data_IF_003364413199
#
_entry.id   IF_003364413199
#
_cell.length_a   1.000
_cell.length_b   1.000
_cell.length_c   1.000
_cell.angle_alpha   90.00
_cell.angle_beta   90.00
_cell.angle_gamma   90.00
#
_symmetry.space_group_name_H-M   'P 1'
#
loop_
_entity.id
_entity.type
_entity.pdbx_description
1 polymer ?
#
# COMPACT_ATOMS: atom_id res chain seq x y z
N UNK A 1 -6.85 8.39 7.21
CA UNK A 1 -7.05 9.38 8.70
C UNK A 1 -5.58 9.92 9.24
N UNK A 2 -6.00 11.24 9.31
CA UNK A 2 -4.69 12.08 10.42
C UNK A 2 -4.79 12.01 11.81
N UNK A 3 -3.99 11.58 12.41
CA UNK A 3 -3.83 11.71 13.30
C UNK A 3 -3.32 12.46 14.03
N UNK A 4 -3.84 13.85 15.16
CA UNK A 4 -3.17 14.82 15.50
C UNK A 4 -2.16 14.05 16.91
N UNK A 5 -0.27 14.64 16.60
CA UNK A 5 0.36 13.93 17.69
C UNK A 5 1.43 14.75 18.24
N UNK A 6 1.55 14.82 19.24
CA UNK A 6 3.01 16.17 19.93
C UNK A 6 3.98 15.38 19.36
N UNK A 7 5.10 16.82 18.87
CA UNK A 7 6.42 16.27 18.56
C UNK A 7 7.35 16.05 19.37
N UNK A 8 7.74 14.39 19.03
CA UNK A 8 8.56 13.90 20.01
C UNK A 8 10.49 14.42 19.51
N UNK A 9 10.86 14.86 20.47
CA UNK A 9 12.05 15.21 20.11
C UNK A 9 13.51 14.20 20.18
N UNK A 10 13.25 12.75 20.79
CA UNK A 10 13.88 12.03 21.06
C UNK A 10 14.54 10.93 19.90
N UNK A 11 14.05 10.65 19.03
CA UNK A 11 14.61 10.13 17.55
C UNK A 11 13.50 10.07 16.20
N UNK A 12 15.25 11.09 15.46
CA UNK A 12 15.20 11.95 14.70
C UNK A 12 16.37 11.18 14.11
N UNK A 13 16.21 10.58 12.63
CA UNK A 13 16.63 10.59 11.25
C UNK A 13 16.73 11.11 9.88
N UNK A 14 17.50 11.58 9.50
CA UNK A 14 17.88 12.14 8.08
C UNK A 14 18.04 11.24 7.11
N UNK A 15 17.93 9.79 7.62
CA UNK A 15 18.37 8.91 6.43
C UNK A 15 17.46 8.82 5.65
N UNK A 16 17.65 8.86 4.06
CA UNK A 16 16.16 7.90 3.22
C UNK A 16 15.46 7.06 3.44
N UNK A 17 13.93 6.96 3.63
CA UNK A 17 13.33 5.78 3.78
C UNK A 17 12.50 5.53 2.26
N UNK A 18 12.13 6.46 1.84
CA UNK A 18 11.29 5.94 0.61
C UNK A 18 12.25 7.52 -0.49
N UNK A 19 12.51 6.79 -1.68
CA UNK A 19 13.10 7.35 -2.46
C UNK A 19 13.05 7.01 -3.89
N UNK A 20 13.00 8.25 -4.65
CA UNK A 20 12.95 7.78 -6.19
C UNK A 20 13.54 8.33 -7.24
N UNK A 21 13.87 8.20 -8.92
CA UNK A 21 14.26 9.07 -9.35
C UNK A 21 13.03 9.62 -10.66
N UNK A 22 12.89 10.65 -10.93
CA UNK A 22 12.05 11.37 -11.21
C UNK A 22 12.51 11.71 -12.84
N UNK A 23 12.10 10.92 -13.60
CA UNK A 23 12.37 11.57 -15.02
C UNK A 23 11.90 12.63 -15.52
N UNK A 24 10.74 13.51 -15.11
CA UNK A 24 10.27 14.50 -15.14
C UNK A 24 11.52 15.90 -15.20
N UNK A 25 11.99 15.78 -13.85
CA UNK A 25 12.53 17.06 -13.59
C UNK A 25 14.21 16.80 -13.12
N UNK A 26 14.52 15.34 -13.64
CA UNK A 26 15.70 14.65 -13.67
C UNK A 26 16.89 14.42 -12.59
N UNK A 27 15.90 14.58 -10.96
CA UNK A 27 16.44 14.86 -9.88
C UNK A 27 15.77 13.44 -9.04
N UNK A 28 16.73 12.74 -7.95
CA UNK A 28 16.03 12.00 -7.36
C UNK A 28 15.29 12.94 -6.06
N UNK A 29 14.16 12.11 -5.73
CA UNK A 29 13.46 12.69 -4.47
C UNK A 29 13.30 11.91 -3.28
N UNK A 30 12.90 12.08 -2.44
CA UNK A 30 13.31 11.32 -1.08
C UNK A 30 12.32 12.01 -0.07
N UNK A 31 12.02 11.06 1.05
CA UNK A 31 11.28 11.22 2.46
C UNK A 31 12.21 10.55 3.47
N UNK A 32 12.51 11.45 4.57
CA UNK A 32 14.10 10.38 5.66
C UNK A 32 12.81 9.79 6.44
N UNK A 33 13.18 9.08 7.19
CA UNK A 33 12.75 8.33 8.46
C UNK A 33 11.89 9.36 9.13
N UNK A 34 12.92 10.68 9.47
CA UNK A 34 12.50 11.76 10.01
C UNK A 34 12.26 10.80 11.89
N UNK A 35 11.07 11.39 12.48
CA UNK A 35 10.60 11.04 13.86
C UNK A 35 9.48 9.49 13.22
N UNK A 36 9.11 9.18 12.14
CA UNK A 36 8.24 7.73 11.73
C UNK A 36 8.55 6.87 12.55
N UNK A 37 9.88 6.43 12.58
CA UNK A 37 10.37 5.06 13.39
C UNK A 37 10.04 5.27 14.81
N UNK A 38 9.79 6.47 15.62
CA UNK A 38 9.32 6.77 17.03
C UNK A 38 7.51 5.87 16.73
N UNK A 39 6.93 6.69 16.58
CA UNK A 39 5.42 6.20 16.17
C UNK A 39 5.32 4.82 15.56
N UNK A 40 6.22 4.37 14.60
CA UNK A 40 6.16 3.11 14.08
C UNK A 40 5.98 2.14 15.41
N UNK A 41 6.91 2.24 16.26
CA UNK A 41 7.19 1.38 17.20
C UNK A 41 5.75 1.49 17.93
N UNK A 42 5.63 2.59 18.41
CA UNK A 42 3.86 2.88 19.27
C UNK A 42 2.85 1.96 18.35
N UNK A 43 2.51 2.02 17.12
CA UNK A 43 1.98 1.23 16.76
C UNK A 43 2.36 -0.01 16.37
N UNK A 44 3.54 -0.61 16.22
CA UNK A 44 3.66 -2.16 16.51
C UNK A 44 3.20 -2.63 17.95
N UNK A 45 2.85 -1.98 19.24
CA UNK A 45 2.28 -2.15 20.60
C UNK A 45 0.93 -1.75 20.50
N UNK A 46 0.73 -0.49 20.04
CA UNK A 46 -0.79 -0.82 19.75
C UNK A 46 -1.60 -2.07 19.48
N UNK A 47 -0.41 -2.51 18.36
CA UNK A 47 -1.35 -3.12 17.49
C UNK A 47 -1.09 -4.99 18.33
N UNK A 48 -0.16 -5.10 18.91
CA UNK A 48 -0.07 -6.42 19.64
C UNK A 48 -0.85 -5.95 21.45
N UNK A 49 -1.10 -5.23 21.79
CA UNK A 49 -2.23 -4.86 22.19
C UNK A 49 -3.45 -5.28 22.40
N UNK A 50 -3.70 -4.99 21.35
CA UNK A 50 -5.60 -5.01 20.59
C UNK A 50 -5.64 -6.23 19.70
N UNK A 51 -4.74 -6.95 19.23
CA UNK A 51 -4.59 -7.91 18.93
C UNK A 51 -5.35 -8.14 17.15
N UNK A 52 -5.57 -6.63 17.15
CA UNK A 52 -6.66 -6.33 15.82
C UNK A 52 -6.15 -5.09 15.03
N UNK A 53 -6.81 -5.12 13.42
CA UNK A 53 -6.48 -3.99 13.34
C UNK A 53 -7.28 -2.88 13.11
N UNK A 54 -8.38 -2.90 14.25
CA UNK A 54 -9.37 -2.31 14.27
C UNK A 54 -9.28 -0.99 15.39
N UNK A 55 -8.11 -0.32 15.12
CA UNK A 55 -7.60 0.13 16.45
C UNK A 55 -8.50 1.90 16.59
N UNK A 56 -8.93 2.01 17.75
CA UNK A 56 -9.55 3.43 18.38
C UNK A 56 -8.81 4.49 17.16
N UNK A 57 -9.98 5.38 17.32
CA UNK A 57 -9.66 6.59 16.86
C UNK A 57 -9.37 7.44 17.70
N UNK A 58 -8.31 8.01 18.39
CA UNK A 58 -7.97 9.09 19.22
C UNK A 58 -8.73 10.28 19.52
N UNK A 59 -9.07 10.76 20.24
CA UNK A 59 -9.13 12.46 20.18
C UNK A 59 -8.84 13.41 19.47
N UNK A 60 -8.98 14.27 18.85
CA UNK A 60 -8.82 15.54 18.09
C UNK A 60 -8.75 14.99 16.50
N UNK A 61 -8.61 14.12 16.17
CA UNK A 61 -9.06 13.56 14.97
C UNK A 61 -10.70 13.93 14.37
N UNK A 62 -10.25 14.72 12.81
CA UNK A 62 -11.46 14.63 12.27
C UNK A 62 -13.00 13.45 11.89
N UNK A 63 -14.10 13.55 11.59
CA UNK A 63 -14.41 12.87 11.68
C UNK A 63 -14.54 11.43 13.21
N UNK A 64 -14.35 11.86 13.87
CA UNK A 64 -14.00 10.80 15.21
C UNK A 64 -15.26 9.86 15.23
N UNK A 65 -16.06 10.47 15.17
CA UNK A 65 -17.95 9.97 15.49
C UNK A 65 -17.85 8.96 14.22
N UNK A 66 -17.58 9.24 13.02
CA UNK A 66 -17.82 8.57 12.03
C UNK A 66 -16.98 7.24 11.73
N UNK A 67 -15.63 7.48 11.96
CA UNK A 67 -14.99 6.54 11.67
C UNK A 67 -14.79 5.09 12.74
N UNK A 68 -15.19 5.79 14.12
CA UNK A 68 -15.23 4.82 15.26
C UNK A 68 -16.98 4.19 15.22
N UNK A 69 -17.95 4.87 14.65
CA UNK A 69 -19.37 4.29 14.56
C UNK A 69 -18.65 2.69 13.56
N UNK A 70 -17.79 2.83 12.59
CA UNK A 70 -17.71 2.51 11.68
C UNK A 70 -16.48 0.92 11.87
N UNK A 71 -15.47 1.37 12.92
CA UNK A 71 -14.99 0.07 13.80
C UNK A 71 -15.99 -0.58 14.96
N UNK A 72 -16.59 0.30 15.41
CA UNK A 72 -17.66 -0.97 16.48
C UNK A 72 -18.82 -1.69 15.90
N UNK A 73 -18.87 -1.05 14.82
CA UNK A 73 -19.81 -2.22 13.72
C UNK A 73 -19.15 -3.25 13.18
N UNK A 74 -17.25 -3.38 13.05
CA UNK A 74 -17.41 -4.26 13.01
C UNK A 74 -16.05 -5.50 14.28
N UNK A 75 -16.21 -4.81 15.57
CA UNK A 75 -15.81 -5.54 16.71
C UNK A 75 -16.11 -6.97 16.51
N UNK A 76 -14.99 -7.17 16.87
CA UNK A 76 -14.80 -8.76 17.07
C UNK A 76 -15.50 -9.69 15.38
N UNK A 77 -15.16 -9.15 14.60
CA UNK A 77 -15.19 -9.76 13.31
C UNK A 77 -13.13 -10.26 12.77
N UNK A 78 -13.60 -12.02 12.93
CA UNK A 78 -11.93 -12.77 12.60
C UNK A 78 -11.00 -12.41 11.41
N UNK A 79 -11.88 -11.10 10.69
CA UNK A 79 -11.66 -10.90 9.25
C UNK A 79 -10.40 -9.89 9.41
N UNK A 80 -10.33 -8.88 11.06
CA UNK A 80 -9.30 -7.94 11.31
C UNK A 80 -8.70 -8.34 11.95
N UNK A 81 -8.72 -9.88 12.57
CA UNK A 81 -7.49 -10.08 13.58
C UNK A 81 -6.25 -10.51 13.26
N UNK A 82 -5.67 -9.84 13.83
CA UNK A 82 -3.69 -10.08 13.65
C UNK A 82 -2.96 -11.52 13.81
N UNK A 83 -4.59 -12.53 13.91
CA UNK A 83 -3.81 -13.89 13.68
C UNK A 83 -3.71 -14.14 12.01
N UNK A 84 -4.16 -13.58 11.64
CA UNK A 84 -3.78 -13.64 10.01
C UNK A 84 -2.66 -13.47 9.79
N UNK A 85 -1.83 -12.80 10.02
CA UNK A 85 -0.42 -11.84 9.70
C UNK A 85 0.54 -12.97 10.69
N UNK A 86 -0.01 -13.88 11.46
CA UNK A 86 0.89 -15.02 12.35
C UNK A 86 0.35 -16.25 12.15
N UNK A 87 -0.15 -16.40 10.86
CA UNK A 87 -1.07 -17.69 10.10
C UNK A 87 -0.73 -17.84 8.43
N UNK A 88 -2.05 -17.84 7.98
CA UNK A 88 -1.90 -17.36 6.52
C UNK A 88 -1.36 -16.69 5.90
N UNK A 89 -1.18 -15.18 5.85
CA UNK A 89 -0.12 -14.39 5.60
C UNK A 89 1.05 -13.95 5.47
N UNK A 90 1.54 -14.96 6.57
CA UNK A 90 3.11 -15.15 7.34
C UNK A 90 4.05 -13.13 6.86
N UNK A 91 2.30 -12.52 7.59
CA UNK A 91 3.21 -11.67 7.76
C UNK A 91 2.73 -10.27 6.99
N UNK A 92 3.17 -9.14 6.96
CA UNK A 92 2.70 -8.11 6.07
C UNK A 92 3.42 -6.51 6.14
N UNK A 93 3.91 -5.74 5.44
CA UNK A 93 4.18 -4.63 5.20
C UNK A 93 3.37 -3.75 5.92
N UNK A 94 3.11 -2.87 7.15
CA UNK A 94 2.52 -2.12 7.34
C UNK A 94 3.86 -0.44 7.62
N UNK A 95 3.28 1.14 8.00
CA UNK A 95 3.94 2.05 7.04
C UNK A 95 3.12 2.99 7.98
N UNK A 96 3.89 3.97 8.50
CA UNK A 96 3.59 5.11 8.87
C UNK A 96 4.18 6.68 8.60
N UNK A 97 3.40 7.35 8.53
CA UNK A 97 4.09 8.72 7.43
C UNK A 97 3.77 9.82 8.54
N UNK A 98 4.90 10.49 9.29
CA UNK A 98 4.78 11.90 10.11
C UNK A 98 4.03 13.22 8.87
N UNK A 99 3.10 13.61 8.95
CA UNK A 99 3.07 14.79 8.08
C UNK A 99 2.97 15.92 8.68
N UNK A 100 2.88 17.25 8.34
CA UNK A 100 2.49 18.79 8.47
C UNK A 100 1.19 19.32 7.89
N UNK A 101 0.15 19.84 8.50
CA UNK A 101 -0.66 20.31 8.15
C UNK A 101 -0.40 21.73 7.58
N UNK A 102 -1.06 22.71 6.62
CA UNK A 102 -1.09 24.05 6.49
C UNK A 102 -0.90 24.80 7.70
N UNK A 103 -1.92 24.45 8.45
CA UNK A 103 -1.75 25.28 9.68
C UNK A 103 -0.79 24.52 10.89
N UNK A 104 -0.02 23.99 10.57
CA UNK A 104 1.21 23.65 11.27
C UNK A 104 1.12 22.34 12.13
N UNK A 105 -0.14 21.96 12.47
CA UNK A 105 -0.56 20.70 13.02
C UNK A 105 0.54 19.86 12.73
N UNK A 106 0.92 19.02 13.41
CA UNK A 106 1.97 17.55 12.85
C UNK A 106 1.00 16.74 13.31
N UNK A 107 0.99 15.83 12.88
CA UNK A 107 0.43 14.25 13.07
C UNK A 107 0.74 13.08 12.16
N UNK A 108 0.04 11.70 12.41
CA UNK A 108 0.29 11.00 11.87
C UNK A 108 -0.27 10.24 10.48
N UNK A 109 -0.07 9.26 9.71
CA UNK A 109 -0.92 8.60 8.87
C UNK A 109 -0.61 7.34 8.50
N UNK A 110 -1.42 6.64 8.81
CA UNK A 110 -0.77 4.59 8.85
C UNK A 110 -1.59 3.76 7.51
N UNK A 111 -0.59 2.84 7.06
CA UNK A 111 -1.42 2.27 5.84
C UNK A 111 -0.46 0.41 6.03
N UNK A 112 -1.25 -0.09 5.09
CA UNK A 112 -0.81 -1.58 5.09
C UNK A 112 -0.74 -2.05 3.65
N UNK A 113 0.26 -2.95 3.41
CA UNK A 113 0.62 -3.16 2.02
C UNK A 113 -0.06 -3.80 1.54
N UNK A 114 -0.73 -3.78 -0.01
CA UNK A 114 -1.75 -4.56 -0.97
C UNK A 114 -3.51 -4.59 -0.17
N UNK A 115 -3.59 -5.67 0.41
CA UNK A 115 -4.95 -5.94 0.66
C UNK A 115 -4.51 -6.83 2.32
N UNK A 116 -5.33 -6.45 3.20
CA UNK A 116 -5.52 -7.35 4.23
C UNK A 116 -6.76 -8.14 4.35
N UNK A 117 -6.37 -9.89 4.64
CA UNK A 117 -7.28 -10.50 4.03
C UNK A 117 -8.37 -10.39 2.85
N UNK A 118 -8.47 -10.37 2.00
CA UNK A 118 -8.30 -9.37 0.37
C UNK A 118 -9.38 -8.54 0.89
N UNK A 119 -9.24 -7.50 2.17
CA UNK A 119 -9.72 -6.28 1.59
C UNK A 119 -8.70 -5.09 1.60
N UNK A 120 -9.14 -3.99 0.61
CA UNK A 120 -8.00 -2.99 0.46
C UNK A 120 -8.68 -1.96 1.21
N UNK A 121 -9.43 -1.77 2.27
CA UNK A 121 -9.66 -0.55 3.24
C UNK A 121 -10.28 -1.23 4.58
N UNK A 122 -9.87 -0.38 5.63
CA UNK A 122 -10.11 -0.51 6.53
C UNK A 122 -10.19 0.31 7.45
N UNK A 123 -11.04 1.15 8.32
CA UNK A 123 -11.32 1.82 8.62
C UNK A 123 -10.32 2.49 9.76
N UNK A 124 -9.76 3.79 9.60
CA UNK A 124 -8.52 4.33 10.31
C UNK A 124 -7.28 4.30 9.28
N UNK A 125 -7.12 3.29 8.29
CA UNK A 125 -6.18 3.50 7.57
C UNK A 125 -6.24 4.10 6.30
N UNK A 126 -4.83 4.36 5.42
CA UNK A 126 -5.35 5.61 4.66
C UNK A 126 -6.13 4.33 3.48
N UNK A 127 -6.56 4.67 2.11
CA UNK A 127 -7.40 4.21 1.52
C UNK A 127 -6.11 3.81 0.46
N UNK A 128 -6.59 2.76 -0.42
CA UNK A 128 -5.71 2.29 -1.71
C UNK A 128 -5.51 3.72 -2.38
N UNK A 129 -4.24 3.44 -3.16
CA UNK A 129 -3.89 4.72 -4.53
C UNK A 129 -5.37 4.66 -5.59
N UNK A 130 -5.55 3.80 -6.18
CA UNK A 130 -6.77 3.55 -6.92
C UNK A 130 -8.26 3.70 -6.30
N UNK A 131 -8.87 4.02 -7.68
CA UNK A 131 -10.11 3.64 -7.43
C UNK A 131 -10.61 2.47 -7.39
N UNK A 132 -11.23 2.55 -6.29
CA UNK A 132 -11.84 0.76 -5.87
C UNK A 132 -12.79 0.29 -6.21
N UNK A 133 -13.75 0.95 -6.46
CA UNK A 133 -15.10 1.13 -7.22
C UNK A 133 -14.34 0.48 -8.81
N UNK A 134 -14.08 1.24 -9.34
CA UNK A 134 -13.56 0.72 -10.52
C UNK A 134 -12.63 -0.42 -11.09
N UNK A 135 -11.69 -0.80 -10.19
CA UNK A 135 -10.72 -1.77 -10.03
C UNK A 135 -11.88 -2.55 -10.08
N UNK A 136 -12.98 -2.96 -8.61
CA UNK A 136 -13.83 -4.26 -8.88
C UNK A 136 -14.46 -4.30 -10.02
N UNK A 137 -14.76 -3.39 -10.81
CA UNK A 137 -15.31 -3.18 -12.02
C UNK A 137 -14.28 -3.85 -13.43
N UNK A 138 -13.67 -3.62 -13.30
CA UNK A 138 -12.24 -4.01 -14.34
C UNK A 138 -12.06 -5.52 -13.77
N UNK A 139 -11.80 -6.16 -12.36
CA UNK A 139 -11.22 -6.92 -12.01
C UNK A 139 -12.32 -8.22 -12.39
N UNK A 140 -13.71 -8.03 -11.65
CA UNK A 140 -14.85 -8.69 -11.99
C UNK A 140 -15.32 -9.07 -13.82
N UNK A 141 -14.80 -8.38 -14.07
CA UNK A 141 -14.93 -9.04 -15.86
C UNK A 141 -14.44 -10.10 -16.13
N UNK A 142 -12.72 -9.31 -15.93
CA UNK A 142 -11.67 -9.77 -16.04
C UNK A 142 -11.31 -11.28 -15.84
N UNK A 143 -11.32 -11.22 -14.67
CA UNK A 143 -10.97 -12.39 -14.00
C UNK A 143 -11.89 -13.47 -13.97
N UNK A 144 -13.69 -13.24 -14.41
CA UNK A 144 -14.53 -14.18 -15.20
C UNK A 144 -14.13 -14.87 -16.18
N UNK A 145 -12.82 -13.90 -17.33
CA UNK A 145 -13.17 -14.46 -18.43
C UNK A 145 -11.54 -15.87 -17.97
N UNK A 146 -10.34 -15.30 -17.35
CA UNK A 146 -9.32 -15.79 -16.82
C UNK A 146 -9.98 -17.09 -15.71
N UNK A 147 -10.81 -17.44 -15.16
CA UNK A 147 -11.24 -18.58 -14.64
C UNK A 147 -12.12 -19.43 -15.73
N UNK A 148 -12.87 -19.14 -17.00
CA UNK A 148 -13.27 -19.61 -17.56
C UNK A 148 -12.38 -20.49 -18.28
N UNK A 149 -11.24 -19.90 -18.56
CA UNK A 149 -9.62 -20.46 -19.14
C UNK A 149 -9.29 -21.82 -18.17
N UNK A 150 -9.41 -20.89 -16.81
CA UNK A 150 -8.87 -22.37 -15.72
C UNK A 150 -9.44 -23.40 -15.63
N UNK A 151 -11.10 -23.63 -15.37
CA UNK A 151 -11.53 -24.58 -15.60
C UNK A 151 -11.54 -25.32 -16.78
N UNK A 152 -11.40 -25.11 -17.91
CA UNK A 152 -11.04 -25.54 -19.31
C UNK A 152 -10.22 -26.49 -19.46
N UNK A 153 -9.08 -25.66 -19.09
CA UNK A 153 -7.75 -26.35 -18.60
C UNK A 153 -7.71 -27.54 -17.76
N UNK A 154 -8.38 -27.25 -16.09
CA UNK A 154 -8.54 -28.13 -15.30
C UNK A 154 -9.82 -29.79 -15.98
N UNK A 155 -10.43 -29.72 -16.66
CA UNK A 155 -11.63 -30.51 -17.27
C UNK A 155 -10.61 -31.20 -18.33
N UNK A 156 -9.60 -30.96 -19.13
CA UNK A 156 -9.00 -31.56 -20.06
C UNK A 156 -8.32 -32.51 -19.68
N UNK A 157 -8.50 -33.88 -20.86
CA UNK A 157 -7.56 -34.99 -20.22
C UNK A 157 -5.93 -34.20 -19.91
N UNK A 158 -4.93 -35.04 -19.52
CA UNK A 158 -4.01 -34.33 -19.79
C UNK A 158 -2.52 -34.86 -20.98
N UNK A 159 -3.41 -35.84 -21.79
CA UNK A 159 -2.84 -36.39 -22.99
C UNK A 159 -2.96 -35.20 -24.33
N UNK A 160 -4.28 -34.55 -24.05
CA UNK A 160 -4.34 -33.09 -25.11
C UNK A 160 -3.37 -32.24 -25.18
N UNK A 161 -1.96 -32.74 -25.11
CA UNK A 161 -1.13 -31.42 -24.09
C UNK A 161 -0.96 -30.55 -25.98
N UNK A 162 -1.60 -30.48 -27.00
CA UNK A 162 -1.51 -29.85 -27.96
C UNK A 162 -2.83 -28.56 -27.30
N UNK A 163 -4.00 -28.76 -27.06
CA UNK A 163 -4.54 -28.28 -27.06
C UNK A 163 -4.64 -27.27 -25.60
N UNK A 164 -4.06 -28.31 -24.35
CA UNK A 164 -3.69 -27.47 -23.03
C UNK A 164 -2.35 -27.06 -23.37
N UNK A 165 -1.78 -26.79 -24.13
CA UNK A 165 -0.35 -25.60 -24.67
C UNK A 165 -1.21 -24.10 -25.32
N UNK A 166 -2.27 -24.37 -25.87
CA UNK A 166 -2.89 -23.30 -26.63
C UNK A 166 -3.63 -22.66 -25.65
N UNK A 167 -4.44 -23.18 -24.52
CA UNK A 167 -5.65 -22.66 -23.48
C UNK A 167 -4.60 -22.31 -22.65
N UNK A 168 -3.23 -22.42 -22.16
CA UNK A 168 -2.66 -21.99 -20.76
C UNK A 168 -1.96 -20.76 -21.56
N UNK A 169 -1.87 -20.26 -22.90
CA UNK A 169 -1.67 -19.40 -23.73
C UNK A 169 -2.28 -18.49 -23.85
N UNK A 170 -3.77 -18.73 -24.40
CA UNK A 170 -4.70 -17.99 -23.92
C UNK A 170 -4.87 -17.31 -23.14
N UNK A 171 -5.29 -17.94 -21.36
CA UNK A 171 -4.93 -17.80 -20.49
C UNK A 171 -4.33 -16.04 -19.71
N UNK A 172 -3.14 -16.76 -20.16
CA UNK A 172 -1.60 -16.41 -20.01
C UNK A 172 -2.15 -14.41 -20.76
N UNK A 173 -2.33 -14.64 -22.19
CA UNK A 173 -2.90 -13.33 -23.06
C UNK A 173 -4.15 -12.62 -21.94
N UNK A 174 -5.18 -13.38 -21.90
CA UNK A 174 -6.06 -12.66 -21.03
C UNK A 174 -5.65 -12.15 -19.88
N UNK A 175 -4.66 -13.00 -18.98
CA UNK A 175 -4.30 -12.78 -17.99
C UNK A 175 -3.53 -10.92 -17.96
N UNK A 176 -3.03 -10.93 -19.11
CA UNK A 176 -1.98 -9.89 -18.83
C UNK A 176 -3.02 -9.02 -19.74
N UNK A 177 -3.75 -8.86 -20.53
CA UNK A 177 -4.69 -7.90 -20.73
C UNK A 177 -5.25 -7.56 -19.67
N UNK A 178 -6.19 -8.32 -18.37
CA UNK A 178 -6.41 -7.74 -17.23
C UNK A 178 -5.74 -7.01 -16.62
N UNK A 179 -3.82 -7.46 -16.66
CA UNK A 179 -3.30 -7.07 -15.78
C UNK A 179 -2.98 -5.26 -15.98
N UNK A 180 -2.92 -5.06 -17.69
CA UNK A 180 -2.66 -4.28 -18.18
C UNK A 180 -3.86 -3.06 -18.05
N UNK A 181 -5.51 -3.58 -18.05
CA UNK A 181 -6.73 -2.65 -17.63
C UNK A 181 -6.37 -2.47 -15.82
N UNK A 182 -6.17 -3.32 -15.14
CA UNK A 182 -6.39 -2.71 -13.91
C UNK A 182 -4.75 -1.90 -13.41
N UNK A 183 -3.53 -1.54 -14.26
CA UNK A 183 -2.60 -0.33 -14.09
C UNK A 183 -3.13 0.80 -14.94
N UNK A 184 -4.34 0.92 -15.45
CA UNK A 184 -5.12 1.96 -16.17
C UNK A 184 -5.94 2.75 -14.88
N UNK A 185 -6.01 1.92 -14.04
CA UNK A 185 -6.87 2.68 -12.83
C UNK A 185 -5.96 3.50 -11.77
N UNK A 186 -4.81 2.88 -12.13
CA UNK A 186 -3.80 4.03 -11.28
C UNK A 186 -3.49 5.05 -11.45
N UNK A 187 -4.20 6.18 -10.64
CA UNK A 187 -3.87 7.51 -11.25
C UNK A 187 -2.79 7.73 -10.03
N UNK A 188 -1.22 8.04 -10.35
CA UNK A 188 -0.49 8.86 -9.50
C UNK A 188 -0.50 10.69 -9.09
N UNK A 189 -0.79 11.35 -8.31
CA UNK A 189 -0.01 12.72 -8.17
C UNK A 189 1.21 12.73 -7.93
N UNK A 190 1.54 13.88 -7.98
CA UNK A 190 3.15 14.74 -7.67
C UNK A 190 2.48 15.74 -6.65
N UNK A 191 3.23 16.57 -5.82
CA UNK A 191 3.46 17.46 -5.24
C UNK A 191 3.47 19.20 -5.61
N UNK A 192 3.66 19.04 -7.20
CA UNK A 192 3.27 20.26 -8.35
C UNK A 192 1.31 20.29 -8.38
N UNK A 193 0.85 19.06 -8.32
CA UNK A 193 -0.48 19.02 -8.19
C UNK A 193 -0.79 18.26 -9.74
N UNK A 194 0.23 17.99 -10.24
CA UNK A 194 0.79 16.77 -11.81
C UNK A 194 -0.36 15.83 -11.37
N UNK A 195 -1.17 15.62 -12.57
CA UNK A 195 -1.51 13.49 -12.39
C UNK A 195 -1.26 12.82 -13.60
N UNK A 196 -0.49 11.33 -13.56
CA UNK A 196 -0.68 10.68 -14.57
C UNK A 196 -0.75 9.53 -14.21
N UNK A 197 -1.33 9.03 -15.40
CA UNK A 197 -1.41 6.81 -15.09
C UNK A 197 -0.50 6.62 -14.75
N UNK A 198 -0.86 5.22 -13.95
CA UNK A 198 0.90 4.66 -13.56
C UNK A 198 2.21 3.51 -14.39
N UNK A 199 1.52 4.07 -15.87
CA UNK A 199 2.18 3.50 -16.45
C UNK A 199 3.07 4.29 -17.34
N UNK A 200 2.66 5.89 -16.96
CA UNK A 200 3.50 7.20 -18.02
C UNK A 200 4.25 7.40 -16.70
N UNK A 201 3.97 6.79 -15.64
CA UNK A 201 5.21 7.61 -14.50
C UNK A 201 5.79 6.47 -13.77
N UNK A 202 5.76 5.05 -14.39
CA UNK A 202 7.04 4.23 -13.81
C UNK A 202 8.14 4.04 -14.57
N UNK A 203 9.06 4.24 -14.11
CA UNK A 203 10.48 4.11 -14.60
C UNK A 203 11.50 3.17 -13.86
N UNK A 204 11.30 2.16 -15.05
CA UNK A 204 12.37 1.05 -14.87
C UNK A 204 12.74 0.46 -15.95
N UNK A 205 14.14 -0.66 -15.91
CA UNK A 205 14.47 -0.98 -16.84
C UNK A 205 13.62 -2.54 -16.86
N UNK A 206 13.43 -2.91 -15.73
CA UNK A 206 12.01 -4.23 -15.64
C UNK A 206 11.01 -4.00 -15.59
N UNK A 207 10.61 -4.72 -16.49
CA UNK A 207 8.58 -4.93 -16.50
C UNK A 207 7.77 -4.31 -14.77
N UNK A 208 6.59 -3.74 -14.96
CA UNK A 208 5.79 -3.65 -13.85
C UNK A 208 5.52 -4.63 -13.51
N UNK A 209 5.62 -5.01 -12.23
CA UNK A 209 5.33 -6.24 -11.34
C UNK A 209 3.85 -5.94 -10.55
N UNK A 210 2.91 -7.07 -10.61
CA UNK A 210 2.06 -7.02 -9.68
C UNK A 210 1.62 -6.39 -8.26
N UNK A 211 0.96 -5.11 -7.82
CA UNK A 211 1.28 -4.97 -6.81
C UNK A 211 2.05 -3.46 -6.83
N UNK A 212 2.53 -2.89 -7.80
CA UNK A 212 3.15 -1.58 -7.78
C UNK A 212 2.57 -0.49 -7.91
N UNK A 213 1.91 0.02 -6.29
CA UNK A 213 1.92 1.59 -6.06
C UNK A 213 0.45 0.93 -5.02
N UNK A 214 0.44 -0.65 -4.58
CA UNK A 214 -0.09 -1.12 -3.40
C UNK A 214 0.80 -0.84 -1.86
N UNK A 215 2.20 -0.81 -2.15
CA UNK A 215 2.67 -0.89 -0.80
C UNK A 215 2.61 0.12 -0.36
N UNK A 216 2.71 0.36 1.48
CA UNK A 216 2.79 1.57 1.93
C UNK A 216 3.10 2.84 1.95
N UNK A 217 4.44 3.22 1.42
CA UNK A 217 4.78 4.22 0.59
C UNK A 217 4.07 5.18 -0.41
N UNK A 218 4.09 4.73 -1.48
CA UNK A 218 2.55 5.23 -2.12
C UNK A 218 1.78 5.06 -1.93
N UNK A 219 0.84 4.29 -0.77
CA UNK A 219 -0.82 4.98 -0.48
C UNK A 219 -0.30 6.36 0.57
N UNK A 220 0.66 6.24 1.65
CA UNK A 220 0.55 7.25 2.74
C UNK A 220 0.68 8.68 1.57
N UNK A 221 1.97 8.62 0.93
CA UNK A 221 2.24 10.11 -0.12
C UNK A 221 0.90 10.61 -0.85
N UNK A 222 0.46 9.25 -1.51
CA UNK A 222 -0.73 9.24 -2.26
C UNK A 222 -2.09 9.93 -1.34
N UNK A 223 -2.15 9.66 -0.20
CA UNK A 223 -3.14 10.22 0.91
C UNK A 223 -2.98 11.58 1.14
N UNK A 224 -1.06 11.93 1.70
CA UNK A 224 -0.94 13.46 1.92
C UNK A 224 -0.96 14.23 0.58
N UNK A 225 -1.02 14.13 -0.14
CA UNK A 225 -1.17 14.92 -1.77
C UNK A 225 -2.74 15.09 -1.67
N UNK A 226 -3.55 13.81 -1.57
CA UNK A 226 -5.02 14.30 -1.46
C UNK A 226 -5.28 14.89 -0.67
N UNK A 227 -4.67 15.46 0.79
CA UNK A 227 -5.18 15.76 2.07
C UNK A 227 -4.34 17.42 2.19
N UNK A 228 -3.21 17.54 0.92
CA UNK A 228 -2.61 18.91 1.18
C UNK A 228 -1.77 18.94 2.92
N UNK A 229 -0.80 17.28 2.55
CA UNK A 229 -0.25 16.73 4.15
C UNK A 229 1.05 17.30 3.85
N UNK A 230 2.20 17.81 4.34
CA UNK A 230 3.81 17.92 3.75
C UNK A 230 3.83 16.75 4.53
N UNK A 231 4.86 15.58 3.83
CA UNK A 231 5.59 14.94 4.57
C UNK A 231 6.47 14.98 5.18
N UNK A 232 6.94 14.35 6.70
CA UNK A 232 8.41 15.11 7.67
C UNK A 232 8.80 13.67 7.66
N UNK A 233 8.26 12.30 7.47
CA UNK A 233 9.24 11.25 7.53
C UNK A 233 8.18 10.23 7.56
N UNK A 234 8.81 9.26 6.97
CA UNK A 234 8.13 7.72 6.35
C UNK A 234 8.67 6.59 7.24
N UNK A 235 8.08 5.70 7.79
CA UNK A 235 8.79 4.38 8.29
C UNK A 235 7.61 3.26 7.96
N UNK A 236 8.19 2.16 7.16
CA UNK A 236 7.65 0.80 6.95
C UNK A 236 7.75 -0.09 7.89
N UNK A 237 7.74 -1.27 8.38
CA UNK A 237 8.12 -2.47 8.49
C UNK A 237 7.24 -3.53 8.77
N UNK A 238 7.96 -4.66 9.11
CA UNK A 238 7.33 -5.92 8.63
C UNK A 238 6.44 -6.19 10.12
N UNK A 239 5.25 -6.85 10.16
CA UNK A 239 4.50 -7.40 11.31
C UNK A 239 3.64 -8.46 11.01
N UNK A 240 4.33 -9.74 12.20
CA UNK A 240 3.50 -11.01 11.52
C UNK A 240 4.69 -11.85 11.23
N UNK A 241 4.45 -13.32 11.59
CA UNK A 241 4.82 -14.52 10.73
C UNK A 241 6.28 -14.29 9.99
N UNK A 242 7.69 -14.50 9.70
CA UNK A 242 8.35 -14.21 8.80
C UNK A 242 7.77 -14.88 7.61
N UNK A 243 8.34 -14.17 6.71
CA UNK A 243 7.82 -14.24 5.09
C UNK A 243 8.73 -15.61 4.95
N UNK A 244 8.12 -16.31 3.82
CA UNK A 244 8.49 -17.78 3.09
C UNK A 244 10.18 -17.34 2.58
N UNK A 245 10.93 -16.33 1.96
CA UNK A 245 12.32 -15.95 1.63
C UNK A 245 12.96 -15.92 3.00
N UNK A 246 12.30 -15.56 4.17
CA UNK A 246 13.04 -15.32 5.44
C UNK A 246 14.26 -13.87 5.38
N UNK A 247 13.34 -13.00 4.39
CA UNK A 247 13.93 -11.59 4.02
C UNK A 247 13.27 -10.85 4.83
N UNK A 248 12.08 -10.88 5.50
CA UNK A 248 11.05 -10.00 6.50
C UNK A 248 10.90 -10.32 7.47
N UNK A 249 11.37 -10.14 8.44
CA UNK A 249 11.23 -10.32 9.64
C UNK A 249 10.41 -9.45 10.68
N UNK A 250 9.59 -9.72 11.81
CA UNK A 250 8.71 -9.54 12.85
C UNK A 250 9.40 -7.82 13.48
N UNK A 251 8.84 -6.64 13.24
CA UNK A 251 9.65 -5.33 14.38
C UNK A 251 10.75 -4.87 13.15
N UNK A 252 11.07 -5.38 12.54
CA UNK A 252 12.63 -4.99 11.74
C UNK A 252 11.92 -3.88 10.61
N UNK A 253 12.59 -2.48 10.21
CA UNK A 253 11.94 -1.34 9.32
C UNK A 253 12.88 -2.09 8.04
N UNK A 254 12.21 -1.34 6.95
CA UNK A 254 12.60 -1.61 5.54
C UNK A 254 12.34 -0.51 4.76
N UNK A 255 13.25 -0.07 3.90
CA UNK A 255 13.15 0.58 2.65
C UNK A 255 12.21 0.99 1.75
N UNK A 256 12.14 1.55 1.03
CA UNK A 256 10.92 1.21 0.13
C UNK A 256 11.44 0.73 -1.08
N UNK A 257 10.56 -0.26 -1.33
CA UNK A 257 10.66 -1.26 -2.39
C UNK A 257 11.47 -0.66 -3.52
N UNK A 258 12.91 -1.66 -4.45
CA UNK A 258 13.85 -1.18 -5.37
C UNK A 258 12.21 -1.78 -6.49
N UNK A 259 11.88 -2.49 -7.00
CA UNK A 259 11.11 -2.96 -8.02
C UNK A 259 9.85 -2.30 -7.81
N UNK A 260 9.22 -1.97 -6.97
CA UNK A 260 7.53 -1.57 -7.38
C UNK A 260 7.29 -0.09 -6.94
N UNK A 261 8.48 0.47 -5.70
CA UNK A 261 7.96 1.55 -5.32
C UNK A 261 8.98 2.72 -5.61
N UNK A 262 10.21 2.47 -5.97
CA UNK A 262 11.48 3.39 -6.12
C UNK A 262 10.74 3.57 -7.73
N UNK A 263 10.28 3.01 -8.80
CA UNK A 263 10.10 3.31 -10.63
C UNK A 263 9.20 4.38 -10.24
N UNK A 264 8.25 4.55 -9.55
CA UNK A 264 7.16 5.58 -8.79
C UNK A 264 7.38 6.67 -7.70
N UNK A 265 8.26 6.59 -7.08
CA UNK A 265 7.97 7.17 -5.69
C UNK A 265 8.94 8.63 -6.33
N UNK A 266 9.84 8.82 -7.15
CA UNK A 266 10.51 9.98 -7.95
C UNK A 266 9.13 10.66 -7.98
N UNK A 267 8.29 10.33 -9.48
CA UNK A 267 7.04 11.16 -9.44
C UNK A 267 6.37 11.83 -8.47
N UNK A 268 5.85 10.88 -7.47
CA UNK A 268 4.89 11.38 -6.69
C UNK A 268 5.33 12.22 -5.62
N UNK A 269 6.89 11.93 -5.28
CA UNK A 269 7.78 13.44 -4.45
C UNK A 269 7.90 14.57 -4.92
N UNK A 270 8.07 14.68 -6.60
CA UNK A 270 8.25 15.99 -7.39
C UNK A 270 7.51 16.84 -6.66
N UNK A 271 8.12 18.12 -6.19
CA UNK A 271 7.76 18.95 -5.74
C UNK A 271 7.31 19.39 -4.44
N UNK A 272 7.68 17.91 -3.77
CA UNK A 272 8.33 17.91 -1.86
C UNK A 272 9.24 19.10 -1.67
N UNK A 273 9.04 19.83 -0.84
CA UNK A 273 10.02 21.16 -0.74
C UNK A 273 10.69 21.17 0.96
#
# INVERSE_FOLDING_TARGET
>A
MFIPVETCTDEFSEEAAAFGYCAACGSVHSVPYGQARFYAKALMQELEDKGDMLLPVPEGVADRHIIQSKLDALEGDPHYSLDYLWGKALGQMLGIMVCKKQDGTVGIVRAFSGQYDRMYEIPGWVPPVMDLGRYNEVYSVGNKVVNEYSERIAALDPAETTLLRQLKQERKACSRALMDELYGVYVLGNFKGEQKQLKDVFFSKQGMRTGTADCCAPKLIHYAQQNQLTPLGIAEFFFGAENKSQTRQHGNFYEACEEKCQPILGFMLCGLT
#
